data_IF_690281614163
#
_entry.id   IF_690281614163
#
_cell.length_a   1.000
_cell.length_b   1.000
_cell.length_c   1.000
_cell.angle_alpha   90.00
_cell.angle_beta   90.00
_cell.angle_gamma   90.00
#
_symmetry.space_group_name_H-M   'P 1'
#
loop_
_entity.id
_entity.type
_entity.pdbx_description
1 polymer ?
#
# COMPACT_ATOMS: atom_id res chain seq x y z
N UNK A 1 -37.34 42.44 38.41
CA UNK A 1 -37.45 41.39 37.57
C UNK A 1 -35.84 40.68 37.16
N UNK A 2 -35.75 39.37 37.74
CA UNK A 2 -34.58 38.63 37.77
C UNK A 2 -34.15 37.58 36.89
N UNK A 3 -33.50 38.26 35.57
CA UNK A 3 -33.89 37.02 34.42
C UNK A 3 -32.56 36.10 35.28
N UNK A 4 -33.30 34.48 35.13
CA UNK A 4 -32.07 33.61 35.53
C UNK A 4 -31.66 33.13 34.20
N UNK A 5 -29.99 33.24 33.88
CA UNK A 5 -29.74 31.98 32.86
C UNK A 5 -29.85 30.68 33.37
N UNK A 6 -30.31 30.12 32.08
CA UNK A 6 -30.36 28.23 32.17
C UNK A 6 -29.01 27.94 31.50
N UNK A 7 -27.91 27.67 32.32
CA UNK A 7 -26.63 27.28 31.88
C UNK A 7 -26.70 25.56 31.39
N UNK A 8 -26.82 25.54 29.67
CA UNK A 8 -26.91 24.21 29.17
C UNK A 8 -25.55 23.65 29.16
N UNK A 9 -25.69 22.16 29.88
CA UNK A 9 -24.56 21.45 29.91
C UNK A 9 -24.03 20.90 28.73
N UNK A 10 -22.57 21.44 28.45
CA UNK A 10 -22.22 20.94 27.39
C UNK A 10 -21.87 19.16 27.59
N UNK A 11 -22.58 18.73 27.15
CA UNK A 11 -21.88 17.37 26.87
C UNK A 11 -20.69 16.94 26.24
N UNK A 12 -19.76 16.71 26.75
CA UNK A 12 -18.86 16.66 26.28
C UNK A 12 -18.77 14.98 25.92
N UNK A 13 -18.99 14.79 24.34
CA UNK A 13 -18.71 13.65 24.31
C UNK A 13 -17.55 12.93 24.15
N UNK A 14 -17.44 11.62 25.46
CA UNK A 14 -15.77 11.42 25.54
C UNK A 14 -15.67 10.14 23.73
N UNK A 15 -15.00 10.53 23.24
CA UNK A 15 -14.05 9.60 21.80
C UNK A 15 -14.42 8.57 21.82
N UNK A 16 -14.87 7.41 21.93
CA UNK A 16 -14.74 5.97 22.78
C UNK A 16 -12.63 6.20 21.30
N UNK A 17 -12.37 4.95 21.83
CA UNK A 17 -11.09 4.76 21.59
C UNK A 17 -11.21 3.70 19.98
N UNK A 18 -10.19 4.08 19.37
CA UNK A 18 -10.26 3.06 18.54
C UNK A 18 -9.96 1.67 18.59
N UNK A 19 -10.86 0.79 17.77
CA UNK A 19 -10.46 -0.51 18.11
C UNK A 19 -9.49 -0.82 18.17
N UNK A 20 -8.88 -1.67 18.66
CA UNK A 20 -7.40 -2.86 18.68
C UNK A 20 -8.00 -3.21 17.38
N UNK A 21 -6.71 -3.73 16.47
CA UNK A 21 -6.17 -4.04 15.54
C UNK A 21 -6.49 -5.54 15.32
N UNK A 22 -7.37 -5.76 14.42
CA UNK A 22 -7.79 -7.51 14.12
C UNK A 22 -6.80 -8.25 13.28
N UNK A 23 -6.33 -9.12 13.19
CA UNK A 23 -5.46 -10.16 12.78
C UNK A 23 -6.22 -11.51 12.52
N UNK A 24 -5.87 -11.83 11.05
CA UNK A 24 -6.74 -12.93 10.37
C UNK A 24 -5.62 -13.67 9.22
N UNK A 25 -6.03 -15.07 9.39
CA UNK A 25 -5.32 -15.51 8.10
C UNK A 25 -6.06 -15.55 6.82
N UNK A 26 -5.09 -14.78 5.98
CA UNK A 26 -6.12 -15.15 4.54
C UNK A 26 -7.01 -15.99 3.46
N UNK A 27 -6.29 -17.42 4.14
CA UNK A 27 -6.72 -18.72 3.93
C UNK A 27 -6.75 -19.44 4.95
N UNK A 28 -8.02 -20.61 4.88
CA UNK A 28 -8.38 -21.49 5.66
C UNK A 28 -7.29 -22.31 6.11
N UNK A 29 -6.88 -23.07 4.99
CA UNK A 29 -6.09 -24.09 4.95
C UNK A 29 -4.35 -22.95 3.95
N UNK A 30 -3.70 -23.15 4.79
CA UNK A 30 -2.33 -22.51 4.67
C UNK A 30 -1.64 -22.73 2.89
N UNK A 31 -1.47 -21.66 2.36
CA UNK A 31 -0.84 -21.91 1.03
C UNK A 31 0.11 -22.47 0.35
N UNK A 32 0.55 -23.22 -0.12
CA UNK A 32 2.47 -23.52 -0.46
C UNK A 32 3.14 -22.54 0.23
N UNK A 33 3.91 -22.45 0.89
CA UNK A 33 5.47 -21.91 1.19
C UNK A 33 6.09 -21.45 0.18
N UNK A 34 6.96 -20.49 0.38
CA UNK A 34 7.70 -20.10 -0.35
C UNK A 34 8.82 -20.90 -0.53
N UNK A 35 9.59 -21.03 -1.78
CA UNK A 35 10.50 -22.10 -2.06
C UNK A 35 12.19 -21.48 -1.33
N UNK A 36 12.99 -22.37 -0.53
CA UNK A 36 14.22 -22.26 -0.41
C UNK A 36 15.09 -21.09 -0.62
N UNK A 37 15.44 -19.94 -1.03
CA UNK A 37 16.73 -18.74 -1.04
C UNK A 37 18.04 -19.38 -1.95
N UNK A 38 18.33 -18.64 -1.87
CA UNK A 38 19.55 -19.03 -2.61
C UNK A 38 20.62 -18.71 -1.76
N UNK A 39 21.83 -18.86 -1.10
CA UNK A 39 22.75 -18.58 -0.33
C UNK A 39 23.19 -17.02 0.00
N UNK A 40 23.01 -16.80 -1.29
CA UNK A 40 23.08 -14.93 -1.88
C UNK A 40 22.23 -14.39 -1.33
N UNK A 41 21.49 -14.60 -1.19
CA UNK A 41 19.91 -14.01 -0.93
C UNK A 41 19.54 -14.31 0.31
N UNK A 42 19.89 -15.91 1.37
CA UNK A 42 19.91 -15.47 2.76
C UNK A 42 20.74 -14.53 3.24
N UNK A 43 22.00 -14.55 2.87
CA UNK A 43 23.27 -13.75 3.41
C UNK A 43 22.52 -12.40 3.33
N UNK A 44 22.02 -11.85 2.30
CA UNK A 44 21.32 -10.30 2.14
C UNK A 44 20.44 -10.41 3.31
N UNK A 45 19.46 -11.24 2.85
CA UNK A 45 18.15 -10.91 3.69
C UNK A 45 18.54 -11.09 5.74
N UNK A 46 19.68 -11.75 6.14
CA UNK A 46 20.31 -11.57 7.10
C UNK A 46 20.94 -10.14 7.51
N UNK A 47 21.51 -9.76 6.68
CA UNK A 47 22.29 -8.09 7.01
C UNK A 47 21.12 -7.71 7.05
N UNK A 48 19.55 -7.40 6.65
CA UNK A 48 18.86 -6.32 6.60
C UNK A 48 17.75 -6.53 8.26
N UNK A 49 18.26 -8.05 8.59
CA UNK A 49 17.36 -8.37 9.51
C UNK A 49 18.18 -7.76 10.84
N UNK A 50 19.17 -7.65 10.63
CA UNK A 50 20.37 -7.18 11.42
C UNK A 50 20.18 -5.50 11.75
N UNK A 51 19.96 -4.62 10.50
CA UNK A 51 19.60 -3.62 10.64
C UNK A 51 18.67 -2.73 11.37
N UNK A 52 17.35 -3.80 11.23
CA UNK A 52 16.09 -3.41 11.64
C UNK A 52 15.26 -4.15 12.28
N UNK A 53 14.96 -3.98 13.81
CA UNK A 53 14.28 -5.15 13.90
C UNK A 53 12.64 -4.90 13.51
N UNK A 54 12.41 -4.24 13.15
CA UNK A 54 10.85 -3.90 12.45
C UNK A 54 10.80 -4.33 11.05
N UNK A 55 11.49 -5.33 10.93
CA UNK A 55 10.90 -6.05 9.01
C UNK A 55 10.76 -7.72 9.78
N UNK A 56 9.58 -8.13 8.98
CA UNK A 56 8.87 -8.73 9.03
C UNK A 56 9.73 -9.91 7.61
N UNK A 57 9.76 -11.11 8.26
CA UNK A 57 10.74 -12.22 7.48
C UNK A 57 10.30 -13.25 7.69
N UNK A 58 10.55 -14.28 6.63
CA UNK A 58 9.98 -15.49 6.78
C UNK A 58 8.66 -15.82 7.05
N UNK A 59 7.84 -15.21 5.79
CA UNK A 59 6.14 -15.55 5.72
C UNK A 59 5.60 -16.62 5.23
N UNK A 60 5.60 -17.65 5.56
CA UNK A 60 4.79 -18.90 4.63
C UNK A 60 3.79 -18.67 5.06
N UNK A 61 2.81 -18.30 6.45
CA UNK A 61 1.47 -18.07 6.12
C UNK A 61 1.10 -16.49 5.91
N UNK A 62 0.48 -16.60 5.37
CA UNK A 62 0.23 -14.84 4.89
C UNK A 62 -0.70 -14.73 5.83
N UNK A 63 -1.23 -13.47 6.66
CA UNK A 63 -2.09 -12.91 7.39
C UNK A 63 -2.16 -11.27 6.41
N UNK A 64 -3.39 -10.52 7.15
CA UNK A 64 -4.29 -9.53 7.33
C UNK A 64 -4.57 -8.69 8.62
N UNK A 65 -3.92 -7.36 9.42
CA UNK A 65 -4.14 -6.89 10.56
C UNK A 65 -5.11 -5.77 9.63
N UNK A 66 -6.45 -5.94 10.33
CA UNK A 66 -7.29 -4.65 10.11
C UNK A 66 -7.12 -3.58 11.27
N UNK A 67 -6.77 -2.12 10.79
CA UNK A 67 -6.87 -1.35 11.43
C UNK A 67 -8.56 -0.70 11.22
N UNK A 68 -9.31 -0.63 11.96
CA UNK A 68 -10.88 0.56 12.09
C UNK A 68 -10.53 1.78 12.32
N UNK A 69 -10.80 3.09 11.88
CA UNK A 69 -11.00 4.12 12.30
C UNK A 69 -12.02 4.63 13.04
N UNK A 70 -12.22 5.20 14.48
CA UNK A 70 -13.34 5.33 14.82
C UNK A 70 -14.35 6.20 13.95
N UNK A 71 -14.41 6.56 12.66
CA UNK A 71 -15.29 6.84 12.18
C UNK A 71 -15.28 6.44 10.59
N UNK A 72 -15.52 5.77 10.36
CA UNK A 72 -15.31 5.21 9.27
C UNK A 72 -16.10 6.20 7.58
N UNK A 73 -15.22 6.09 6.79
CA UNK A 73 -15.94 6.71 5.89
C UNK A 73 -16.34 6.24 4.96
N UNK A 74 -16.34 4.71 4.68
CA UNK A 74 -17.00 3.55 3.48
C UNK A 74 -15.32 2.97 2.78
N UNK A 75 -14.11 4.03 2.83
CA UNK A 75 -12.88 3.99 2.25
C UNK A 75 -12.00 2.56 2.79
N UNK A 76 -11.48 1.46 2.10
CA UNK A 76 -10.48 0.51 2.38
C UNK A 76 -8.99 0.63 1.72
N UNK A 77 -7.99 0.99 1.96
CA UNK A 77 -7.04 0.60 1.82
C UNK A 77 -5.81 -0.76 2.11
N UNK A 78 -6.07 -1.57 1.20
CA UNK A 78 -4.78 -2.74 1.17
C UNK A 78 -3.46 -2.12 0.95
N UNK A 79 -2.61 -2.28 2.51
CA UNK A 79 -1.30 -1.72 2.78
C UNK A 79 -0.34 -3.06 2.34
N UNK A 80 0.64 -2.79 1.06
CA UNK A 80 1.61 -3.84 1.06
C UNK A 80 3.06 -3.00 1.13
N UNK A 81 3.61 -3.51 2.25
CA UNK A 81 4.90 -2.97 2.07
C UNK A 81 5.70 -3.58 1.47
N UNK A 82 7.27 -2.52 1.26
CA UNK A 82 7.86 -3.01 0.17
C UNK A 82 8.88 -3.93 1.40
N UNK A 83 10.43 -4.18 0.73
CA UNK A 83 11.44 -5.08 1.12
C UNK A 83 11.85 -6.06 -0.08
N UNK A 84 11.74 -5.92 -0.92
CA UNK A 84 12.54 -6.81 -2.36
C UNK A 84 12.28 -7.99 -2.68
N UNK A 85 11.08 -8.38 -2.04
CA UNK A 85 10.56 -9.58 -2.00
C UNK A 85 11.42 -10.66 -1.26
N UNK A 86 12.30 -10.14 0.00
CA UNK A 86 13.18 -10.81 0.82
C UNK A 86 12.17 -10.75 2.21
N UNK A 87 11.79 -9.30 2.69
CA UNK A 87 11.51 -8.77 3.79
C UNK A 87 10.19 -7.82 3.78
N UNK A 88 9.66 -7.65 4.54
CA UNK A 88 8.44 -6.54 4.94
C UNK A 88 9.24 -5.18 5.52
N UNK A 89 8.91 -4.00 5.38
CA UNK A 89 8.80 -2.61 6.55
C UNK A 89 8.30 -2.79 7.04
N UNK A 90 7.43 -2.96 8.00
CA UNK A 90 6.41 -3.44 8.20
C UNK A 90 6.11 -2.45 9.13
N UNK A 91 6.50 -1.49 10.03
CA UNK A 91 6.08 -0.36 10.67
C UNK A 91 5.96 0.47 9.31
N UNK A 92 7.16 1.06 8.98
CA UNK A 92 7.13 2.54 8.42
C UNK A 92 6.73 2.50 7.20
N UNK A 93 6.31 1.17 6.16
CA UNK A 93 5.52 1.11 4.94
C UNK A 93 4.15 0.43 5.41
N UNK A 94 3.90 0.36 6.61
CA UNK A 94 2.79 -0.45 6.79
C UNK A 94 1.87 -0.03 8.34
N UNK A 95 2.11 -0.41 9.78
CA UNK A 95 1.01 0.10 10.41
C UNK A 95 1.08 1.68 10.66
N UNK A 96 2.51 2.20 10.50
CA UNK A 96 2.57 3.53 10.72
C UNK A 96 1.25 4.40 9.21
N UNK A 97 1.28 3.77 8.28
CA UNK A 97 0.58 4.25 7.45
C UNK A 97 -0.81 3.51 7.66
N UNK A 98 -1.52 2.32 7.98
CA UNK A 98 -2.72 2.02 8.66
C UNK A 98 -3.22 3.55 9.75
N UNK A 99 -2.44 3.46 10.37
CA UNK A 99 -2.52 4.66 11.62
C UNK A 99 -2.80 6.14 10.77
N UNK A 100 -2.13 6.35 10.13
CA UNK A 100 -2.48 7.57 9.43
C UNK A 100 -3.97 7.31 8.67
N UNK A 101 -4.53 6.71 7.21
CA UNK A 101 -5.21 6.35 6.69
C UNK A 101 -6.55 6.46 7.77
N UNK A 102 -6.25 5.95 9.31
CA UNK A 102 -7.35 5.89 10.34
C UNK A 102 -7.51 7.87 10.59
N UNK A 103 -6.71 8.11 10.87
CA UNK A 103 -6.70 9.14 10.73
C UNK A 103 -7.74 10.62 9.77
N UNK A 104 -7.36 9.85 8.05
CA UNK A 104 -8.68 10.32 6.95
C UNK A 104 -10.63 9.47 6.85
N UNK A 105 -10.40 8.70 8.17
CA UNK A 105 -11.57 7.89 8.11
C UNK A 105 -11.38 6.45 7.53
N UNK A 106 -10.61 6.07 6.51
CA UNK A 106 -10.65 5.22 5.72
C UNK A 106 -9.77 4.20 6.81
N UNK A 107 -10.22 3.21 6.25
CA UNK A 107 -9.90 1.90 7.03
C UNK A 107 -8.48 0.87 6.88
N UNK A 108 -7.81 0.60 7.28
CA UNK A 108 -6.27 0.23 6.40
C UNK A 108 -6.23 -1.01 6.93
N UNK A 109 -5.87 -1.82 5.95
CA UNK A 109 -5.95 -3.15 6.11
C UNK A 109 -4.41 -3.58 5.72
N UNK A 110 -3.27 -3.71 6.69
CA UNK A 110 -2.08 -4.16 7.06
C UNK A 110 -1.83 -5.80 6.08
N UNK A 111 -1.21 -5.63 5.17
CA UNK A 111 -0.97 -7.09 4.04
C UNK A 111 0.52 -7.69 4.57
N UNK A 112 0.28 -8.67 5.65
CA UNK A 112 1.91 -9.61 5.56
C UNK A 112 1.25 -10.61 4.69
N UNK A 113 2.30 -10.65 3.31
CA UNK A 113 2.36 -11.65 2.25
C UNK A 113 4.06 -12.24 2.53
N UNK A 114 3.70 -13.59 1.93
CA UNK A 114 4.58 -14.31 1.55
C UNK A 114 5.62 -13.74 1.22
N UNK A 115 6.66 -14.23 1.90
CA UNK A 115 8.30 -13.74 1.24
C UNK A 115 9.25 -15.01 2.52
N UNK A 116 10.54 -15.00 1.81
CA UNK A 116 10.84 -14.41 0.90
C UNK A 116 10.62 -15.68 -0.58
N UNK A 117 10.14 -14.15 -1.51
CA UNK A 117 9.79 -14.78 -3.11
C UNK A 117 11.01 -14.74 -3.99
N UNK A 118 11.78 -13.53 -3.99
CA UNK A 118 12.87 -13.05 -4.41
C UNK A 118 13.73 -13.57 -5.40
N UNK A 119 14.17 -14.89 -5.58
CA UNK A 119 15.03 -15.69 -6.56
C UNK A 119 13.78 -16.96 -7.49
N UNK A 120 12.25 -16.71 -6.97
CA UNK A 120 11.63 -17.54 -7.96
C UNK A 120 11.15 -16.33 -9.04
N UNK A 121 10.66 -17.52 -10.53
CA UNK A 121 11.13 -17.15 -11.74
C UNK A 121 9.81 -15.51 -11.65
N UNK A 122 9.06 -15.54 -10.90
CA UNK A 122 7.84 -14.20 -10.62
C UNK A 122 7.97 -14.53 -9.31
N UNK A 123 8.73 -13.73 -8.45
CA UNK A 123 8.78 -12.72 -7.30
C UNK A 123 7.35 -12.39 -7.03
N UNK A 124 6.75 -11.58 -7.48
CA UNK A 124 5.55 -10.96 -7.42
C UNK A 124 4.25 -12.28 -7.13
N UNK A 125 4.37 -13.18 -7.77
CA UNK A 125 3.27 -14.44 -7.69
C UNK A 125 2.45 -14.29 -6.78
N UNK A 126 3.19 -15.11 -5.57
CA UNK A 126 2.62 -15.36 -4.32
C UNK A 126 1.87 -13.97 -3.75
N UNK A 127 2.60 -13.18 -3.61
CA UNK A 127 2.51 -11.80 -2.88
C UNK A 127 0.87 -11.31 -3.72
N UNK A 128 0.81 -11.24 -5.08
CA UNK A 128 -0.11 -10.82 -5.42
C UNK A 128 -1.50 -11.62 -5.20
N UNK A 129 -1.16 -13.04 -5.14
CA UNK A 129 -2.71 -13.77 -4.97
C UNK A 129 -2.47 -13.44 -3.27
N UNK A 130 -1.56 -13.56 -2.30
CA UNK A 130 -2.21 -12.65 -1.21
C UNK A 130 -2.80 -11.50 -1.07
N UNK A 131 -2.58 -10.39 -1.51
CA UNK A 131 -3.26 -9.12 -1.58
C UNK A 131 -4.62 -9.30 -2.44
N UNK A 132 -4.75 -10.42 -3.81
CA UNK A 132 -6.30 -10.35 -4.23
C UNK A 132 -7.21 -10.78 -3.14
N UNK A 133 -6.45 -12.16 -2.39
CA UNK A 133 -7.19 -13.14 -1.20
C UNK A 133 -7.70 -11.95 -0.28
N UNK A 134 -6.64 -10.59 -0.03
CA UNK A 134 -7.12 -9.71 1.06
C UNK A 134 -8.23 -8.79 0.58
N UNK A 135 -7.57 -8.52 -0.64
CA UNK A 135 -8.90 -7.64 -1.04
C UNK A 135 -10.59 -8.10 -1.08
N UNK A 136 -10.00 -9.19 -1.25
CA UNK A 136 -11.76 -10.03 -1.58
C UNK A 136 -12.50 -10.32 0.01
N UNK A 137 -11.35 -10.77 0.91
CA UNK A 137 -12.06 -10.90 2.29
C UNK A 137 -12.36 -9.31 2.30
N UNK A 138 -11.65 -8.19 2.07
CA UNK A 138 -12.01 -7.41 2.86
C UNK A 138 -13.78 -6.98 1.90
N UNK A 139 -13.74 -7.11 0.75
CA UNK A 139 -15.39 -6.87 0.17
C UNK A 139 -16.26 -8.09 0.06
N UNK A 140 -15.55 -9.24 1.23
CA UNK A 140 -16.85 -10.05 1.67
C UNK A 140 -17.36 -9.82 2.78
N UNK A 141 -16.68 -9.25 3.68
CA UNK A 141 -16.70 -8.43 5.00
C UNK A 141 -17.14 -7.26 4.98
N UNK A 142 -17.55 -6.48 4.10
CA UNK A 142 -17.33 -4.72 3.99
C UNK A 142 -18.30 -4.55 4.82
N UNK A 143 -19.68 -5.54 5.03
CA UNK A 143 -20.56 -4.57 6.05
C UNK A 143 -20.50 -4.16 7.44
N UNK A 144 -19.22 -5.59 8.00
CA UNK A 144 -18.88 -5.70 9.09
C UNK A 144 -18.08 -4.53 9.71
N UNK A 145 -16.85 -4.13 8.62
CA UNK A 145 -16.02 -3.29 8.90
C UNK A 145 -16.58 -1.40 8.23
N UNK A 146 -18.11 -1.64 7.82
CA UNK A 146 -18.42 -0.48 7.18
C UNK A 146 -17.57 0.40 5.99
N UNK A 147 -17.51 -0.82 5.01
CA UNK A 147 -16.71 -0.61 4.35
C UNK A 147 -17.77 -0.67 2.97
N UNK A 148 -17.37 0.44 2.28
CA UNK A 148 -18.02 0.42 0.86
C UNK A 148 -16.98 -0.56 -0.46
N UNK A 149 -17.98 -2.13 -0.55
CA UNK A 149 -16.79 -3.16 -1.43
C UNK A 149 -16.46 -2.19 -2.81
N UNK A 150 -16.63 -0.93 -3.29
CA UNK A 150 -16.34 -0.39 -4.64
C UNK A 150 -15.34 0.84 -3.95
N UNK A 151 -14.90 0.61 -2.86
CA UNK A 151 -13.82 1.75 -2.48
C UNK A 151 -12.61 1.67 -1.71
N UNK A 152 -12.37 -0.08 -2.12
CA UNK A 152 -10.84 -1.23 -1.76
C UNK A 152 -9.89 -0.87 -2.79
N UNK A 153 -9.24 0.46 -2.50
CA UNK A 153 -7.59 0.69 -2.83
C UNK A 153 -6.22 -0.56 -2.24
N UNK A 154 -5.48 -0.40 -2.90
CA UNK A 154 -4.02 -0.68 -3.09
C UNK A 154 -3.25 -0.06 -2.76
N UNK A 155 -2.30 0.24 -1.49
CA UNK A 155 -0.85 1.38 -1.71
C UNK A 155 0.18 -0.03 -1.40
N UNK A 156 0.96 0.32 -2.05
CA UNK A 156 2.04 -0.31 -2.01
C UNK A 156 4.15 0.18 -2.27
N UNK A 157 4.68 -0.20 -1.50
CA UNK A 157 5.89 0.68 -1.61
C UNK A 157 6.58 -0.22 -1.97
N UNK A 158 7.66 0.13 -2.72
CA UNK A 158 8.87 -0.67 -3.83
C UNK A 158 8.29 -2.40 -4.20
N UNK A 159 8.92 -3.10 -3.88
CA UNK A 159 8.60 -3.97 -4.06
C UNK A 159 7.05 -4.32 -4.15
N UNK A 160 6.23 -4.01 -2.97
CA UNK A 160 5.03 -3.86 -2.73
C UNK A 160 4.23 -3.12 -3.48
N UNK A 161 4.82 -1.92 -4.47
CA UNK A 161 4.55 -0.98 -5.36
C UNK A 161 4.19 -1.95 -6.20
N UNK A 162 5.08 -3.05 -7.34
CA UNK A 162 5.42 -3.85 -8.12
C UNK A 162 4.27 -4.89 -7.76
N UNK A 163 4.14 -5.60 -6.73
CA UNK A 163 2.91 -5.77 -6.17
C UNK A 163 1.47 -5.20 -6.54
N UNK A 164 1.27 -3.79 -5.99
CA UNK A 164 0.28 -3.29 -6.96
C UNK A 164 -0.07 -3.25 -8.45
N UNK A 165 1.43 -3.06 -8.96
CA UNK A 165 0.90 -2.91 -10.72
C UNK A 165 0.42 -4.05 -10.65
N UNK A 166 0.78 -5.83 -10.44
CA UNK A 166 0.89 -6.65 -10.57
C UNK A 166 -0.84 -7.13 -10.86
N UNK A 167 -1.40 -6.65 -9.72
CA UNK A 167 -2.75 -7.00 -9.18
C UNK A 167 -3.78 -6.18 -10.11
N UNK A 168 -3.65 -4.60 -10.15
CA UNK A 168 -4.30 -3.43 -10.43
C UNK A 168 -4.22 -3.80 -11.90
N UNK A 169 -3.22 -4.20 -12.52
CA UNK A 169 -3.22 -4.62 -14.18
C UNK A 169 -3.34 -5.80 -15.05
N UNK A 170 -3.80 -6.45 -14.26
CA UNK A 170 -4.13 -7.74 -14.87
C UNK A 170 -5.34 -8.51 -14.52
N UNK A 171 -5.76 -9.18 -15.25
CA UNK A 171 -6.94 -9.69 -15.15
C UNK A 171 -7.04 -10.73 -13.23
N UNK A 172 -8.12 -10.70 -12.44
CA UNK A 172 -8.45 -11.23 -11.48
C UNK A 172 -9.39 -9.86 -10.72
N UNK A 173 -9.42 -10.48 -8.94
CA UNK A 173 -9.27 -9.40 -8.38
C UNK A 173 -8.73 -8.20 -7.65
N UNK A 174 -9.32 -7.13 -8.51
CA UNK A 174 -8.35 -5.58 -8.68
C UNK A 174 -8.77 -4.86 -7.91
N UNK A 175 -7.62 -3.55 -7.61
CA UNK A 175 -8.71 -2.76 -6.48
C UNK A 175 -9.10 -1.96 -7.36
N UNK A 176 -10.01 -0.85 -6.68
CA UNK A 176 -10.91 0.32 -7.23
C UNK A 176 -9.96 1.68 -7.33
N UNK A 177 -8.71 1.58 -6.85
CA UNK A 177 -7.86 2.51 -7.20
C UNK A 177 -6.32 1.82 -6.58
N UNK A 178 -5.17 2.44 -7.07
CA UNK A 178 -3.71 2.49 -6.39
C UNK A 178 -3.56 3.50 -5.96
N UNK A 179 -2.66 3.53 -4.76
CA UNK A 179 -1.13 4.52 -4.30
C UNK A 179 0.43 3.60 -4.34
N UNK A 180 0.61 4.68 -5.32
CA UNK A 180 2.54 3.42 -5.59
C UNK A 180 3.11 4.64 -5.07
N UNK A 181 4.56 4.03 -4.26
CA UNK A 181 4.94 5.08 -3.72
C UNK A 181 6.39 4.37 -3.55
N UNK A 182 7.39 4.64 -4.92
CA UNK A 182 8.66 4.54 -5.08
C UNK A 182 8.54 3.08 -5.60
N UNK A 183 7.45 2.29 -6.82
CA UNK A 183 7.58 1.29 -6.72
C UNK A 183 8.08 0.66 -8.34
N UNK A 184 8.06 0.00 -9.00
CA UNK A 184 8.71 -0.20 -9.80
C UNK A 184 8.92 -1.36 -10.34
N UNK A 185 9.62 -2.14 -11.53
CA UNK A 185 10.35 -3.27 -12.14
C UNK A 185 9.31 -3.32 -13.57
N UNK A 186 9.01 -2.68 -13.89
CA UNK A 186 8.08 -3.00 -15.69
C UNK A 186 9.21 -2.23 -16.34
N UNK A 187 10.11 -1.79 -15.95
CA UNK A 187 10.83 -1.14 -17.34
C UNK A 187 11.68 -2.00 -17.65
N UNK A 188 11.95 -2.12 -19.12
CA UNK A 188 13.60 -3.46 -19.51
C UNK A 188 14.71 -3.11 -18.45
N UNK A 189 15.31 -4.49 -18.04
CA UNK A 189 16.83 -4.31 -17.32
C UNK A 189 17.47 -3.52 -18.05
N UNK A 190 17.84 -3.27 -19.07
CA UNK A 190 18.63 -3.08 -20.05
C UNK A 190 18.54 -1.25 -20.10
N UNK A 191 17.56 -1.18 -21.13
CA UNK A 191 16.62 0.00 -21.47
C UNK A 191 15.65 0.46 -20.90
N UNK A 192 16.05 1.35 -20.24
CA UNK A 192 15.27 2.05 -18.73
C UNK A 192 14.16 3.40 -19.72
N UNK A 193 14.23 3.42 -21.16
CA UNK A 193 13.57 3.56 -21.77
C UNK A 193 12.21 3.30 -22.42
N UNK A 194 12.46 1.78 -21.69
CA UNK A 194 11.15 0.71 -22.71
C UNK A 194 10.43 0.06 -21.11
N UNK A 195 9.21 -0.84 -21.37
CA UNK A 195 9.03 -1.50 -20.72
C UNK A 195 9.57 -2.53 -21.06
N UNK A 196 9.33 -3.54 -19.94
CA UNK A 196 9.78 -5.04 -20.27
C UNK A 196 8.74 -5.82 -21.42
N UNK A 197 9.17 -6.45 -22.18
CA UNK A 197 8.27 -7.27 -22.84
C UNK A 197 6.66 -7.73 -22.15
N UNK A 198 6.23 -8.41 -22.64
CA UNK A 198 4.99 -8.28 -22.56
C UNK A 198 4.56 -7.71 -21.84
N UNK A 199 4.76 -6.72 -21.26
CA UNK A 199 4.11 -5.26 -20.03
C UNK A 199 2.98 -4.89 -21.32
N UNK A 200 1.57 -4.85 -20.95
CA UNK A 200 1.08 -3.50 -21.37
C UNK A 200 -0.46 -3.20 -20.17
N UNK A 201 -0.24 -1.78 -20.48
CA UNK A 201 -1.70 -0.66 -19.11
C UNK A 201 -2.64 -1.81 -20.12
N UNK A 202 -3.60 -2.01 -19.24
CA UNK A 202 -5.13 -2.51 -19.86
C UNK A 202 -5.88 -0.94 -19.92
N UNK A 203 -6.93 -0.82 -20.68
CA UNK A 203 -7.53 0.31 -20.67
C UNK A 203 -8.21 0.89 -19.89
N UNK A 204 -8.67 -0.17 -18.82
CA UNK A 204 -9.57 0.11 -17.76
C UNK A 204 -9.07 -0.21 -16.15
N UNK A 205 -7.22 0.17 -15.97
CA UNK A 205 -6.91 0.19 -15.31
C UNK A 205 -7.33 1.28 -14.33
N UNK A 206 -7.52 0.64 -12.82
CA UNK A 206 -7.92 1.45 -12.08
C UNK A 206 -7.00 3.10 -11.52
N UNK A 207 -7.46 4.06 -11.49
CA UNK A 207 -7.22 5.60 -10.96
C UNK A 207 -5.76 5.18 -9.80
N UNK A 208 -4.95 5.70 -10.08
CA UNK A 208 -3.58 5.94 -9.58
C UNK A 208 -2.48 7.28 -9.67
N UNK A 209 -1.88 7.28 -8.15
CA UNK A 209 -1.40 8.20 -7.76
C UNK A 209 0.08 7.58 -7.43
N UNK A 210 1.04 8.08 -7.87
CA UNK A 210 2.16 7.87 -7.74
C UNK A 210 3.21 8.63 -7.12
N UNK A 211 4.29 8.53 -6.14
CA UNK A 211 5.09 9.62 -5.72
C UNK A 211 6.44 8.72 -5.23
N UNK A 212 7.57 9.54 -5.66
CA UNK A 212 8.73 8.69 -5.85
C UNK A 212 9.77 10.33 -5.73
N UNK A 213 11.29 10.11 -5.09
CA UNK A 213 12.01 11.26 -4.83
C UNK A 213 12.99 11.16 -6.08
N UNK A 214 13.25 12.48 -7.29
CA UNK A 214 14.00 12.34 -7.82
C UNK A 214 15.56 11.80 -7.37
N UNK A 215 16.29 11.61 -6.42
CA UNK A 215 17.33 10.99 -6.30
C UNK A 215 17.39 9.72 -6.16
N UNK A 216 16.40 8.71 -5.60
CA UNK A 216 15.79 7.61 -5.98
C UNK A 216 16.38 6.83 -7.47
N UNK A 217 17.46 6.01 -7.67
CA UNK A 217 18.64 6.00 -8.49
C UNK A 217 17.32 5.43 -10.11
N UNK A 218 16.42 4.58 -10.16
CA UNK A 218 15.74 4.30 -11.23
C UNK A 218 14.15 4.47 -11.12
N UNK A 219 13.22 4.71 -10.14
CA UNK A 219 11.88 5.13 -9.85
C UNK A 219 11.29 6.14 -10.46
N UNK A 220 12.31 7.18 -10.73
CA UNK A 220 11.83 8.58 -10.84
C UNK A 220 11.17 8.53 -12.36
N UNK A 221 11.53 7.48 -13.41
CA UNK A 221 12.00 7.47 -14.43
C UNK A 221 10.74 6.51 -14.78
N UNK A 222 10.60 5.17 -13.67
CA UNK A 222 9.87 4.24 -14.27
C UNK A 222 8.00 4.69 -13.68
N UNK A 223 8.06 5.66 -12.52
CA UNK A 223 7.14 6.30 -11.88
C UNK A 223 6.53 7.65 -13.59
N UNK A 224 7.77 8.68 -14.10
CA UNK A 224 7.25 8.94 -15.33
C UNK A 224 6.27 8.53 -16.27
N UNK A 225 7.07 6.83 -16.83
CA UNK A 225 6.57 6.17 -17.91
C UNK A 225 5.25 5.69 -17.53
N UNK A 226 5.26 4.91 -16.54
CA UNK A 226 3.69 4.68 -16.06
C UNK A 226 2.74 5.44 -15.83
N UNK A 227 3.12 6.78 -15.72
CA UNK A 227 2.36 7.83 -15.54
C UNK A 227 1.96 8.29 -17.47
N UNK A 228 3.09 8.44 -18.08
CA UNK A 228 2.67 8.74 -19.61
C UNK A 228 1.87 7.61 -20.19
N UNK A 229 1.83 6.07 -19.73
CA UNK A 229 0.94 5.58 -19.97
C UNK A 229 -0.63 5.62 -19.70
N UNK A 230 -0.76 6.28 -18.54
CA UNK A 230 -2.00 6.64 -17.89
C UNK A 230 -2.74 7.46 -18.94
N UNK A 231 -1.83 8.58 -18.69
CA UNK A 231 -2.01 10.08 -20.05
C UNK A 231 -2.17 9.37 -21.28
N UNK A 232 -1.58 8.48 -21.99
CA UNK A 232 -1.71 8.17 -23.34
C UNK A 232 -3.61 7.25 -23.51
N UNK A 233 -3.78 6.75 -22.47
CA UNK A 233 -4.96 6.13 -22.40
C UNK A 233 -5.68 6.88 -21.56
N UNK A 234 -5.68 8.13 -21.08
CA UNK A 234 -7.15 8.95 -20.81
C UNK A 234 -7.50 8.59 -19.53
N UNK A 235 -6.40 7.89 -18.81
CA UNK A 235 -6.71 7.29 -17.33
C UNK A 235 -6.42 8.18 -16.49
N UNK A 236 -7.20 8.08 -15.18
CA UNK A 236 -6.86 9.11 -14.44
C UNK A 236 -5.56 8.56 -13.57
N UNK A 237 -4.84 9.60 -13.52
CA UNK A 237 -3.60 9.56 -12.03
C UNK A 237 -2.95 10.72 -12.41
N UNK A 238 -2.26 10.83 -11.09
CA UNK A 238 -1.50 11.86 -10.41
C UNK A 238 -0.41 11.65 -10.13
N UNK A 239 1.20 12.19 -9.89
CA UNK A 239 2.24 12.05 -10.21
C UNK A 239 2.98 13.04 -9.48
N UNK A 240 4.02 12.65 -8.32
CA UNK A 240 5.01 13.61 -7.48
C UNK A 240 6.28 13.32 -7.28
N UNK A 241 7.06 13.90 -8.04
CA UNK A 241 8.84 13.68 -7.56
C UNK A 241 8.82 14.99 -7.32
N UNK A 242 9.69 14.01 -5.47
CA UNK A 242 10.17 14.95 -5.05
C UNK A 242 11.70 15.36 -5.21
N UNK A 243 12.36 16.71 -4.65
CA UNK A 243 13.78 16.61 -5.21
C UNK A 243 14.63 15.58 -4.16
N UNK A 244 13.99 15.13 -3.33
CA UNK A 244 15.02 14.58 -2.38
C UNK A 244 13.96 13.81 -1.51
N UNK A 245 14.57 12.40 -1.10
CA UNK A 245 14.37 11.38 0.16
C UNK A 245 14.77 9.90 -0.17
N UNK A 246 15.41 9.60 -1.31
CA UNK A 246 15.74 8.35 -2.09
C UNK A 246 14.75 7.60 -2.03
N UNK A 247 15.51 6.10 -1.74
CA UNK A 247 14.48 4.89 -1.43
C UNK A 247 14.28 4.52 0.07
N UNK A 248 13.11 4.23 -0.04
CA UNK A 248 12.54 3.36 0.92
C UNK A 248 11.84 4.39 2.05
N UNK A 249 11.72 5.66 1.91
CA UNK A 249 11.39 7.02 3.09
C UNK A 249 10.21 6.49 3.71
N UNK A 250 9.25 5.92 3.33
CA UNK A 250 7.79 4.96 4.16
C UNK A 250 7.10 6.36 4.68
N UNK A 251 7.11 6.25 6.20
CA UNK A 251 6.63 7.45 6.91
C UNK A 251 7.35 8.30 7.79
N UNK A 252 8.79 7.99 7.32
CA UNK A 252 9.91 8.29 8.37
C UNK A 252 9.81 10.19 8.10
N UNK A 253 10.47 10.89 9.10
CA UNK A 253 10.50 12.49 9.01
C UNK A 253 11.78 12.31 8.65
N UNK A 254 11.92 12.84 7.28
CA UNK A 254 13.59 12.75 6.45
C UNK A 254 13.81 14.43 6.43
N UNK A 255 12.55 15.03 6.94
CA UNK A 255 13.18 16.79 6.83
C UNK A 255 13.20 17.40 6.01
N UNK A 256 12.75 16.51 4.56
CA UNK A 256 12.67 16.93 3.05
C UNK A 256 11.41 16.90 2.78
N UNK A 257 11.18 17.75 1.26
CA UNK A 257 9.94 17.98 0.46
C UNK A 257 9.13 16.71 0.89
N UNK A 258 9.68 15.32 0.22
CA UNK A 258 8.67 14.22 0.36
C UNK A 258 8.17 13.54 1.43
N UNK A 259 8.50 14.48 2.41
CA UNK A 259 7.77 14.22 4.21
C UNK A 259 6.61 14.47 3.97
N UNK A 260 5.88 15.24 2.46
CA UNK A 260 4.45 15.70 2.27
C UNK A 260 3.72 15.23 1.56
N UNK A 261 4.48 13.46 1.59
CA UNK A 261 3.37 12.62 0.34
C UNK A 261 1.91 12.22 0.94
N UNK A 262 2.07 12.03 2.20
CA UNK A 262 1.00 11.19 2.49
C UNK A 262 -0.04 12.34 2.54
N UNK A 263 0.20 13.96 2.71
CA UNK A 263 -0.61 14.88 2.09
C UNK A 263 -1.44 15.37 1.27
N UNK A 264 -0.15 15.01 0.07
CA UNK A 264 -0.68 14.88 -1.56
C UNK A 264 -1.67 13.89 -1.86
N UNK A 265 -1.09 12.65 -1.05
CA UNK A 265 -2.45 11.36 -1.51
C UNK A 265 -3.43 11.62 -0.94
N UNK A 266 -3.43 12.15 0.60
CA UNK A 266 -4.89 12.68 0.70
C UNK A 266 -4.97 13.35 0.11
N UNK A 267 -4.95 14.87 -0.16
CA UNK A 267 -5.90 15.42 -1.22
C UNK A 267 -6.44 14.89 -2.89
N UNK A 268 -5.81 13.85 -3.26
CA UNK A 268 -5.98 13.27 -4.41
C UNK A 268 -7.01 12.35 -4.16
N UNK A 269 -6.58 11.25 -3.11
CA UNK A 269 -8.25 10.78 -2.20
C UNK A 269 -9.24 11.41 -2.27
N UNK A 270 -9.28 12.78 -1.85
CA UNK A 270 -10.10 13.78 -1.36
C UNK A 270 -11.08 14.10 -2.42
N UNK A 271 -9.67 14.61 -3.73
CA UNK A 271 -10.43 15.19 -4.85
C UNK A 271 -11.35 13.99 -6.10
N UNK A 272 -10.95 12.89 -5.95
CA UNK A 272 -11.08 11.18 -6.23
C UNK A 272 -12.50 10.85 -5.57
N UNK A 273 -13.16 11.63 -4.54
CA UNK A 273 -14.04 11.30 -3.89
C UNK A 273 -14.09 10.19 -2.98
N UNK A 274 -12.99 9.65 -2.75
CA UNK A 274 -12.59 8.16 -1.48
C UNK A 274 -12.63 8.70 -0.43
N UNK A 275 -12.46 9.88 -0.15
CA UNK A 275 -12.67 10.73 1.78
C UNK A 275 -14.14 11.30 1.69
N UNK A 276 -15.12 11.08 1.08
CA UNK A 276 -16.36 11.42 1.17
C UNK A 276 -17.16 10.76 2.17
#
# INVERSE_FOLDING_TARGET
MKSALLALPLLLAASLPAAEPITLNLFDIPPAAPAPVSEKTAKLIASYGKASPNHVMDVSVPTMTVYQPEKPNGACVVVAPGGGYMFMSYQTEGSQVCEYLNTLGVTGVLLKYRVPTRDEKEPFAMPVEDARQAMKIVRQRASEWKVDPKRVGLLGFSAGGNLLGHAAWSTGERPDFGIMIYGGGFLDATDKTKFREGFAMPKDAPPMFFAVAHDDKANPIEATMLYLEYKKLNLPAELHIFTQGGHGFGMRKTGHPIDGWPQRCSEWLGSMGWLK
#
